data_IF_627990906758
#
_entry.id   IF_627990906758
#
_cell.length_a   1.000
_cell.length_b   1.000
_cell.length_c   1.000
_cell.angle_alpha   90.00
_cell.angle_beta   90.00
_cell.angle_gamma   90.00
#
_symmetry.space_group_name_H-M   'P 1'
#
loop_
_entity.id
_entity.type
_entity.pdbx_description
1 polymer ?
#
# COMPACT_ATOMS: atom_id res chain seq x y z
N UNK A 1 -64.46 25.43 61.55
CA UNK A 1 -63.41 25.37 61.64
C UNK A 1 -63.36 23.95 60.90
N UNK A 2 -62.56 24.38 59.83
CA UNK A 2 -61.95 23.12 58.96
C UNK A 2 -60.58 23.86 58.35
N UNK A 3 -59.21 23.13 58.96
CA UNK A 3 -58.16 23.19 58.03
C UNK A 3 -57.55 23.03 56.84
N UNK A 4 -56.70 24.53 56.81
CA UNK A 4 -55.98 24.55 55.33
C UNK A 4 -54.87 23.46 55.11
N UNK A 5 -54.92 23.25 53.62
CA UNK A 5 -53.85 22.85 52.89
C UNK A 5 -53.24 23.56 51.70
N UNK A 6 -52.41 24.17 51.96
CA UNK A 6 -51.90 25.02 50.88
C UNK A 6 -51.29 24.22 49.95
N UNK A 7 -51.62 24.70 48.89
CA UNK A 7 -50.86 24.33 47.26
C UNK A 7 -49.69 25.28 46.93
N UNK A 8 -48.51 24.73 46.57
CA UNK A 8 -47.40 25.12 46.50
C UNK A 8 -47.44 25.06 44.65
N UNK A 9 -47.49 26.06 43.90
CA UNK A 9 -47.28 25.82 42.44
C UNK A 9 -45.66 26.92 42.28
N UNK A 10 -44.43 25.95 41.63
CA UNK A 10 -43.47 26.02 41.20
C UNK A 10 -43.55 26.97 39.10
N UNK A 11 -42.96 27.77 39.64
CA UNK A 11 -43.08 28.84 38.00
C UNK A 11 -41.43 27.92 38.03
N UNK A 12 -41.20 27.29 36.82
CA UNK A 12 -40.48 27.33 36.29
C UNK A 12 -39.60 28.40 34.75
N UNK A 13 -38.71 28.81 35.11
CA UNK A 13 -38.04 29.79 34.37
C UNK A 13 -36.90 28.78 33.25
N UNK A 14 -37.56 28.77 32.14
CA UNK A 14 -36.79 27.83 30.91
C UNK A 14 -35.31 29.25 30.75
N UNK A 15 -34.30 29.25 31.11
CA UNK A 15 -33.08 29.44 30.34
C UNK A 15 -32.74 28.78 28.51
N UNK A 16 -32.75 29.57 27.75
CA UNK A 16 -32.75 28.39 26.29
C UNK A 16 -31.37 28.93 26.33
N UNK A 17 -30.60 28.03 26.74
CA UNK A 17 -29.16 27.88 25.72
C UNK A 17 -28.72 27.41 24.37
N UNK A 18 -29.06 28.55 23.40
CA UNK A 18 -28.54 27.95 22.25
C UNK A 18 -27.28 27.48 22.25
N UNK A 19 -27.20 26.12 22.09
CA UNK A 19 -25.94 25.41 21.62
C UNK A 19 -25.86 25.13 20.19
N UNK A 20 -25.34 26.07 19.72
CA UNK A 20 -24.67 25.84 18.44
C UNK A 20 -23.73 24.02 17.98
N UNK A 21 -24.48 23.13 17.92
CA UNK A 21 -24.03 22.07 17.17
C UNK A 21 -23.24 22.09 16.31
N UNK A 22 -21.91 22.68 16.03
CA UNK A 22 -21.38 22.21 14.60
C UNK A 22 -21.00 21.27 14.93
N UNK A 23 -22.00 19.84 13.95
CA UNK A 23 -21.12 18.96 13.55
C UNK A 23 -20.00 18.73 12.78
N UNK A 24 -18.91 18.73 13.10
CA UNK A 24 -17.36 18.27 12.94
C UNK A 24 -17.71 16.81 12.83
N UNK A 25 -17.72 16.13 11.73
CA UNK A 25 -18.28 14.87 11.30
C UNK A 25 -16.39 14.65 10.91
N UNK A 26 -15.90 14.20 12.00
CA UNK A 26 -14.88 13.24 11.84
C UNK A 26 -15.45 12.20 11.48
N UNK A 27 -14.41 11.44 10.51
CA UNK A 27 -15.08 10.55 9.50
C UNK A 27 -14.52 9.60 10.68
N UNK A 28 -15.42 8.92 11.51
CA UNK A 28 -15.42 7.52 11.62
C UNK A 28 -16.17 6.71 10.97
N UNK A 29 -14.90 6.04 10.21
CA UNK A 29 -15.28 4.30 8.95
C UNK A 29 -15.90 4.03 9.89
N UNK A 30 -17.19 3.59 9.71
CA UNK A 30 -17.62 2.61 10.57
C UNK A 30 -17.20 1.34 9.90
N UNK A 31 -16.70 0.52 11.25
CA UNK A 31 -16.16 -1.20 10.90
C UNK A 31 -16.83 -1.70 9.72
N UNK A 32 -18.03 -1.16 9.38
CA UNK A 32 -18.46 -2.20 7.88
C UNK A 32 -17.98 -2.01 6.43
N UNK A 33 -17.80 -0.55 6.27
CA UNK A 33 -17.43 -0.05 5.02
C UNK A 33 -16.02 0.88 4.83
N UNK A 34 -15.08 0.74 5.87
CA UNK A 34 -13.61 1.00 6.31
C UNK A 34 -12.71 0.90 4.77
N UNK A 35 -13.48 0.04 4.12
CA UNK A 35 -12.47 -1.26 2.70
C UNK A 35 -13.14 -0.28 2.05
N UNK A 36 -14.29 0.32 1.58
CA UNK A 36 -14.99 0.87 0.34
C UNK A 36 -14.24 1.50 -0.62
N UNK A 37 -13.56 1.63 -1.49
CA UNK A 37 -12.48 2.18 -2.10
C UNK A 37 -11.53 3.60 -0.92
N UNK A 38 -10.98 3.26 -0.14
CA UNK A 38 -10.31 4.25 0.82
C UNK A 38 -8.91 3.64 -0.03
N UNK A 39 -7.88 4.70 0.31
CA UNK A 39 -6.33 4.45 -0.35
C UNK A 39 -5.46 4.82 1.13
N UNK A 40 -4.46 3.29 1.39
CA UNK A 40 -3.62 3.99 2.30
C UNK A 40 -2.34 4.25 1.36
N UNK A 41 -1.60 4.95 2.13
CA UNK A 41 -0.36 5.61 1.56
C UNK A 41 0.78 5.93 2.77
N UNK A 42 1.78 5.93 2.54
CA UNK A 42 2.78 6.14 3.33
C UNK A 42 3.78 8.11 2.83
N UNK A 43 3.44 8.41 3.43
CA UNK A 43 3.75 9.87 3.73
C UNK A 43 4.07 10.80 4.57
N UNK A 44 4.96 11.85 4.05
CA UNK A 44 5.66 12.57 5.25
C UNK A 44 4.98 13.88 5.81
N UNK A 45 3.79 14.06 5.32
CA UNK A 45 3.20 15.22 5.40
C UNK A 45 3.00 15.66 6.32
N UNK A 46 2.77 15.67 7.63
CA UNK A 46 2.57 16.02 9.19
C UNK A 46 4.23 15.95 9.62
N UNK A 47 5.44 15.52 9.22
CA UNK A 47 6.43 15.13 9.62
C UNK A 47 7.39 15.20 8.69
N UNK A 48 7.75 16.72 7.82
CA UNK A 48 8.41 16.74 6.30
C UNK A 48 9.68 16.53 6.88
N UNK A 49 10.36 15.65 6.20
CA UNK A 49 11.97 15.10 6.71
C UNK A 49 12.90 16.05 6.08
N UNK A 50 12.92 17.46 6.20
CA UNK A 50 13.57 18.56 6.06
C UNK A 50 13.64 19.33 7.14
N UNK A 51 12.28 19.58 8.26
CA UNK A 51 12.54 20.21 9.37
C UNK A 51 13.32 20.25 10.49
N UNK A 52 13.99 18.73 10.16
CA UNK A 52 14.51 18.62 11.39
C UNK A 52 14.02 17.98 12.83
N UNK A 53 12.60 18.23 12.26
CA UNK A 53 11.72 16.87 13.29
C UNK A 53 11.68 15.93 13.61
N UNK A 54 12.73 14.79 12.68
CA UNK A 54 12.91 13.73 12.60
C UNK A 54 14.64 13.32 12.17
N UNK A 55 15.23 13.04 13.54
CA UNK A 55 16.27 12.03 13.32
C UNK A 55 16.71 10.52 13.92
N UNK A 56 16.65 9.56 13.15
CA UNK A 56 17.86 10.15 11.42
C UNK A 56 16.22 10.22 10.60
N UNK A 57 16.03 11.01 9.54
CA UNK A 57 15.38 11.84 8.68
C UNK A 57 14.52 11.37 8.59
N UNK A 58 13.61 10.10 8.64
CA UNK A 58 12.84 9.43 7.85
C UNK A 58 11.68 9.05 8.94
N UNK A 59 10.61 9.72 9.13
CA UNK A 59 9.45 9.29 9.83
C UNK A 59 8.13 9.51 8.31
N UNK A 60 8.43 8.51 7.85
CA UNK A 60 7.31 8.33 7.43
C UNK A 60 6.16 7.73 7.97
N UNK A 61 4.66 7.96 7.67
CA UNK A 61 3.33 7.49 8.39
C UNK A 61 2.60 6.90 6.99
N UNK A 62 1.82 5.85 7.87
CA UNK A 62 0.24 5.11 6.88
C UNK A 62 -0.60 6.38 7.32
N UNK A 63 -0.82 6.69 6.40
CA UNK A 63 -2.61 7.42 6.02
C UNK A 63 -3.54 6.70 5.48
N UNK A 64 -5.01 7.25 5.77
CA UNK A 64 -5.69 6.59 5.35
C UNK A 64 -6.26 8.19 4.51
N UNK A 65 -7.19 7.87 3.31
CA UNK A 65 -7.84 9.03 3.09
C UNK A 65 -9.04 8.48 1.45
N UNK A 66 -9.39 9.41 1.19
CA UNK A 66 -10.72 9.28 0.24
C UNK A 66 -9.77 8.87 -1.07
N UNK A 67 -10.55 8.04 -2.13
CA UNK A 67 -9.93 8.44 -3.75
C UNK A 67 -9.62 9.86 -4.22
N UNK A 68 -10.52 10.49 -3.42
CA UNK A 68 -9.92 12.27 -4.50
C UNK A 68 -9.24 12.66 -3.74
N UNK A 69 -8.30 12.04 -2.34
CA UNK A 69 -7.20 12.87 -1.51
C UNK A 69 -7.83 13.82 -0.23
N UNK A 70 -9.47 13.54 -0.18
CA UNK A 70 -10.08 14.30 1.12
C UNK A 70 -10.07 13.42 2.42
N UNK A 71 -9.95 14.46 3.46
CA UNK A 71 -10.14 13.77 4.72
C UNK A 71 -8.83 12.73 4.95
N UNK A 72 -7.56 13.26 5.06
CA UNK A 72 -6.64 12.59 5.38
C UNK A 72 -6.40 11.89 7.22
N UNK A 73 -6.63 10.91 7.24
CA UNK A 73 -6.03 10.07 8.60
C UNK A 73 -5.15 9.41 8.80
N UNK A 74 -4.26 10.10 9.71
CA UNK A 74 -2.75 9.16 10.39
C UNK A 74 -2.89 8.48 11.11
N UNK A 75 -2.68 7.32 10.53
CA UNK A 75 -2.98 6.10 11.00
C UNK A 75 -1.45 5.25 12.60
N UNK A 76 -0.40 5.72 11.59
CA UNK A 76 0.74 5.66 12.63
C UNK A 76 1.35 6.86 12.98
N UNK A 77 2.33 6.96 14.17
CA UNK A 77 3.26 8.08 14.55
C UNK A 77 4.27 7.89 14.85
N UNK A 78 5.11 7.61 14.17
CA UNK A 78 6.28 7.32 13.51
C UNK A 78 7.60 8.50 13.80
N UNK A 79 6.90 9.80 13.74
CA UNK A 79 7.25 11.45 14.71
C UNK A 79 7.24 11.07 15.74
N UNK A 80 8.93 11.19 16.55
CA UNK A 80 8.88 11.56 17.94
C UNK A 80 9.93 12.53 18.13
N UNK A 81 9.71 13.27 18.93
CA UNK A 81 10.45 14.45 19.68
C UNK A 81 11.35 14.18 19.38
N UNK A 82 12.09 15.66 18.99
CA UNK A 82 13.85 16.34 18.58
C UNK A 82 14.08 15.52 19.85
N UNK A 83 15.28 14.20 19.48
CA UNK A 83 16.31 14.11 20.90
C UNK A 83 15.65 12.45 20.75
N UNK A 84 14.69 12.16 20.77
CA UNK A 84 14.39 10.56 20.62
C UNK A 84 14.17 9.45 18.84
N UNK A 85 14.35 8.51 19.41
CA UNK A 85 14.44 7.44 18.27
C UNK A 85 13.28 7.51 17.44
N UNK A 86 12.89 8.09 16.22
CA UNK A 86 11.76 8.11 15.67
C UNK A 86 11.77 6.58 14.68
N UNK A 87 10.62 6.42 14.09
CA UNK A 87 10.49 5.33 13.20
C UNK A 87 9.81 5.55 11.77
N UNK A 88 9.68 4.78 11.10
CA UNK A 88 8.86 4.87 9.77
C UNK A 88 8.36 3.76 9.88
N UNK A 89 7.15 4.05 9.44
CA UNK A 89 6.21 2.87 8.80
C UNK A 89 5.06 2.73 7.51
N UNK A 90 5.20 2.41 6.54
CA UNK A 90 4.95 2.46 5.26
C UNK A 90 4.76 1.03 4.64
N UNK A 91 4.73 0.96 3.10
CA UNK A 91 4.13 -0.09 2.21
C UNK A 91 3.22 -0.79 2.89
N UNK A 92 1.98 -0.39 3.58
CA UNK A 92 0.89 -0.66 3.95
C UNK A 92 -0.27 -1.39 3.30
N UNK A 93 -0.97 -2.31 3.43
CA UNK A 93 -1.80 -3.14 2.43
C UNK A 93 -2.93 -3.37 3.58
N UNK A 94 -4.51 -3.66 2.91
CA UNK A 94 -5.52 -4.39 3.53
C UNK A 94 -5.98 -5.28 3.24
N UNK A 95 -6.01 -5.98 4.10
CA UNK A 95 -6.42 -7.22 4.85
C UNK A 95 -7.94 -7.30 3.99
N UNK A 96 -8.09 -8.74 3.32
CA UNK A 96 -9.48 -8.84 2.42
C UNK A 96 -10.56 -9.46 3.54
N UNK A 97 -10.14 -9.78 4.65
CA UNK A 97 -10.94 -9.74 6.01
C UNK A 97 -11.55 -8.59 6.15
N UNK A 98 -11.29 -7.10 5.96
CA UNK A 98 -11.71 -6.71 6.83
C UNK A 98 -11.36 -5.82 8.31
N UNK A 99 -10.33 -6.73 8.53
CA UNK A 99 -9.96 -6.53 10.45
C UNK A 99 -8.91 -5.66 10.23
N UNK A 100 -7.58 -6.24 9.20
CA UNK A 100 -6.39 -5.68 9.75
C UNK A 100 -6.03 -5.25 8.46
N UNK A 101 -4.82 -4.21 8.84
CA UNK A 101 -4.02 -3.27 7.72
C UNK A 101 -2.79 -3.90 8.10
N UNK A 102 -1.94 -4.46 7.19
CA UNK A 102 -0.37 -4.90 6.95
C UNK A 102 0.49 -4.17 6.84
N UNK A 103 1.39 -3.71 7.47
CA UNK A 103 2.87 -2.68 7.34
C UNK A 103 4.13 -3.03 7.85
N UNK A 104 5.07 -2.48 6.93
CA UNK A 104 6.35 -2.53 7.75
C UNK A 104 7.06 -1.18 8.11
N UNK A 105 7.37 -1.69 9.34
CA UNK A 105 8.34 -0.51 10.17
C UNK A 105 9.33 -1.12 10.97
N UNK A 106 9.86 -0.16 11.22
CA UNK A 106 11.46 0.05 11.55
C UNK A 106 11.98 -0.11 13.14
N UNK A 107 9.98 0.06 14.20
CA UNK A 107 10.32 0.15 16.03
C UNK A 107 11.38 -0.81 16.42
N UNK A 108 11.21 -1.72 15.42
CA UNK A 108 12.07 -3.29 16.21
C UNK A 108 13.69 -2.89 16.02
N UNK A 109 14.83 -2.43 16.82
CA UNK A 109 16.07 -3.10 16.57
C UNK A 109 16.28 -2.11 14.93
N UNK A 110 15.49 -1.07 14.83
CA UNK A 110 16.04 -0.15 13.36
C UNK A 110 15.93 -0.87 12.01
N UNK A 111 15.41 -1.83 11.83
CA UNK A 111 15.44 -2.88 10.88
C UNK A 111 13.67 -2.77 10.75
N UNK A 112 13.36 -2.74 8.98
CA UNK A 112 12.05 -2.87 8.57
C UNK A 112 11.82 -4.27 9.18
N UNK A 113 10.37 -4.52 10.12
CA UNK A 113 9.85 -5.71 10.21
C UNK A 113 8.09 -5.60 9.59
N UNK A 114 7.39 -6.72 9.31
CA UNK A 114 5.97 -6.35 9.49
C UNK A 114 5.17 -6.38 11.13
N UNK A 115 4.04 -5.43 10.94
CA UNK A 115 3.37 -5.11 12.02
C UNK A 115 1.95 -5.89 10.92
N UNK A 116 1.06 -5.29 12.25
CA UNK A 116 -0.05 -5.42 11.67
C UNK A 116 -0.97 -4.89 12.87
N UNK A 117 -2.33 -4.09 12.20
CA UNK A 117 -2.70 -3.11 13.32
C UNK A 117 -4.39 -3.13 12.62
N UNK A 118 -5.29 -2.58 13.88
CA UNK A 118 -6.59 -2.28 12.78
C UNK A 118 -6.82 -1.65 12.16
N UNK A 119 -7.96 -1.84 11.42
CA UNK A 119 -8.19 -0.27 10.60
C UNK A 119 -8.57 0.95 10.86
N UNK A 120 -8.68 1.18 11.92
CA UNK A 120 -8.48 2.80 13.05
C UNK A 120 -6.69 3.05 13.22
N UNK A 121 -6.12 1.95 13.39
CA UNK A 121 -4.61 2.31 13.39
C UNK A 121 -4.25 2.13 14.76
N UNK A 122 -5.17 0.69 15.88
CA UNK A 122 -5.26 0.86 17.14
C UNK A 122 -4.28 -0.92 16.51
N UNK A 123 -4.17 -0.62 18.08
CA UNK A 123 -3.63 -2.46 18.21
C UNK A 123 -2.51 -2.91 17.34
N UNK A 124 -1.48 -1.61 17.17
CA UNK A 124 -0.30 -2.29 16.39
C UNK A 124 0.75 -2.91 17.13
N UNK A 125 1.42 -4.52 16.21
CA UNK A 125 1.45 -5.38 16.84
C UNK A 125 2.33 -5.57 15.84
N UNK A 126 3.91 -6.54 16.31
CA UNK A 126 4.83 -6.99 15.71
C UNK A 126 4.53 -8.18 14.95
N UNK A 127 4.05 -8.87 13.88
CA UNK A 127 3.58 -9.60 13.43
C UNK A 127 4.89 -10.79 13.09
N UNK A 128 5.81 -10.19 11.95
CA UNK A 128 6.68 -11.14 11.63
C UNK A 128 8.06 -10.67 12.17
N UNK A 129 8.94 -11.29 12.48
CA UNK A 129 10.58 -10.88 12.70
C UNK A 129 11.38 -11.87 12.17
N UNK A 130 11.87 -10.98 10.83
CA UNK A 130 12.98 -11.73 9.73
C UNK A 130 14.27 -11.14 9.98
N UNK A 131 15.10 -12.29 10.59
CA UNK A 131 16.89 -11.57 10.57
C UNK A 131 16.95 -10.87 9.02
N UNK A 132 17.96 -9.76 9.24
CA UNK A 132 17.91 -8.76 8.03
C UNK A 132 16.65 -7.78 7.78
N UNK A 133 15.26 -7.94 8.13
CA UNK A 133 14.11 -7.32 7.63
C UNK A 133 13.28 -8.40 7.20
N UNK A 134 11.96 -7.21 7.21
CA UNK A 134 11.00 -7.55 5.74
C UNK A 134 10.16 -6.61 5.28
N UNK A 135 9.95 -6.76 4.50
CA UNK A 135 9.16 -5.59 3.62
C UNK A 135 7.74 -5.62 2.67
N UNK A 136 6.89 -4.98 2.56
CA UNK A 136 6.08 -4.29 1.65
C UNK A 136 5.13 -5.51 1.47
N UNK A 137 4.28 -5.87 2.78
CA UNK A 137 3.19 -6.95 2.60
C UNK A 137 2.41 -7.21 1.76
N UNK A 138 1.46 -8.28 1.42
CA UNK A 138 0.15 -8.01 0.71
C UNK A 138 -0.67 -9.48 1.48
N UNK A 139 -1.78 -8.66 1.10
CA UNK A 139 -2.22 -10.16 1.94
C UNK A 139 -3.17 -10.92 1.14
N UNK A 140 -3.08 -12.33 0.88
CA UNK A 140 -3.84 -13.51 0.43
C UNK A 140 -5.46 -13.46 0.50
N UNK A 141 -6.09 -13.60 -0.50
CA UNK A 141 -7.76 -13.55 -0.79
C UNK A 141 -8.23 -13.68 0.46
N UNK A 142 -8.33 -14.44 1.71
CA UNK A 142 -8.62 -15.17 2.51
C UNK A 142 -8.52 -14.01 3.94
N UNK A 143 -7.05 -13.70 4.00
CA UNK A 143 -6.82 -12.59 4.53
C UNK A 143 -5.93 -12.83 5.62
N UNK A 144 -5.78 -14.57 5.78
CA UNK A 144 -5.33 -15.20 6.92
C UNK A 144 -3.50 -15.26 6.65
N UNK A 145 -2.95 -14.71 5.27
CA UNK A 145 -1.81 -15.01 5.30
C UNK A 145 -1.42 -13.80 4.34
N UNK A 146 0.00 -13.17 4.58
CA UNK A 146 1.12 -12.34 3.95
C UNK A 146 1.60 -13.06 3.01
N UNK A 147 2.02 -12.40 2.05
CA UNK A 147 3.10 -12.44 1.06
C UNK A 147 4.12 -11.30 1.39
N UNK A 148 5.33 -11.08 1.72
CA UNK A 148 6.50 -10.16 1.83
C UNK A 148 7.80 -10.77 1.10
N UNK A 149 8.38 -9.50 0.90
CA UNK A 149 9.82 -10.07 0.90
C UNK A 149 10.95 -9.54 1.54
N UNK A 150 12.20 -10.30 1.89
CA UNK A 150 13.21 -10.39 3.12
C UNK A 150 13.90 -8.87 2.66
N UNK A 151 14.81 -7.85 3.13
CA UNK A 151 15.38 -6.94 3.25
C UNK A 151 16.62 -7.34 3.02
N UNK A 152 17.50 -7.97 3.24
CA UNK A 152 18.62 -8.26 3.34
C UNK A 152 18.83 -9.34 2.16
N UNK A 153 19.65 -8.72 1.16
CA UNK A 153 20.13 -9.58 -0.41
C UNK A 153 20.88 -10.77 -0.07
N UNK A 154 20.61 -11.86 -0.62
CA UNK A 154 19.84 -11.47 -1.84
C UNK A 154 18.18 -11.85 -1.80
N UNK A 155 17.30 -11.15 -1.88
CA UNK A 155 15.91 -11.01 -1.30
C UNK A 155 15.04 -12.15 -1.95
N UNK A 156 14.16 -12.41 -0.84
CA UNK A 156 13.44 -13.49 -1.13
C UNK A 156 11.50 -13.26 -0.87
N UNK A 157 10.78 -13.80 -1.87
CA UNK A 157 9.42 -13.81 -1.33
C UNK A 157 8.76 -15.02 -0.20
N UNK A 158 8.58 -14.30 0.61
CA UNK A 158 8.35 -15.79 1.92
C UNK A 158 6.33 -15.25 1.99
N UNK A 159 5.78 -15.85 2.34
CA UNK A 159 4.83 -16.50 2.79
C UNK A 159 4.54 -16.75 4.72
N UNK A 160 2.98 -16.57 4.92
CA UNK A 160 3.33 -16.40 6.59
C UNK A 160 1.65 -16.65 6.81
N UNK A 161 1.60 -17.29 7.96
CA UNK A 161 0.19 -16.72 8.69
C UNK A 161 -0.26 -15.68 9.48
N UNK A 162 -0.96 -14.91 9.32
CA UNK A 162 -1.47 -13.68 10.15
C UNK A 162 -0.67 -13.50 11.63
N UNK A 163 -0.72 -14.70 11.89
CA UNK A 163 -0.47 -14.73 13.60
C UNK A 163 0.83 -15.06 13.77
N UNK A 164 2.09 -15.35 12.84
CA UNK A 164 3.25 -15.20 12.66
C UNK A 164 3.49 -16.83 12.59
N UNK A 165 3.02 -17.79 12.22
CA UNK A 165 3.37 -18.96 12.03
C UNK A 165 3.46 -19.21 10.56
N UNK A 166 4.38 -20.67 10.59
CA UNK A 166 4.33 -21.30 8.72
C UNK A 166 5.09 -20.59 7.86
N UNK A 167 6.24 -19.58 8.73
CA UNK A 167 6.75 -19.15 7.66
C UNK A 167 8.08 -19.79 6.56
N UNK A 168 7.53 -19.31 5.50
CA UNK A 168 7.89 -20.53 4.57
C UNK A 168 8.56 -19.49 3.26
N UNK A 169 9.76 -19.55 2.74
CA UNK A 169 10.43 -19.13 1.75
C UNK A 169 10.22 -19.91 0.17
N UNK A 170 9.81 -18.96 -0.46
CA UNK A 170 8.63 -19.19 -1.98
C UNK A 170 10.03 -19.43 -2.63
N UNK A 171 11.07 -18.37 -2.91
CA UNK A 171 11.18 -18.65 -3.96
C UNK A 171 13.02 -18.89 -4.07
N UNK A 172 14.26 -18.77 -2.57
CA UNK A 172 14.86 -19.94 -2.65
C UNK A 172 14.98 -21.46 -3.35
N UNK A 173 14.30 -22.45 -3.76
CA UNK A 173 14.17 -23.06 -4.13
C UNK A 173 14.85 -23.01 -5.71
N UNK A 174 14.13 -21.79 -6.19
CA UNK A 174 14.55 -21.27 -7.76
C UNK A 174 15.90 -20.52 -8.41
N UNK A 175 16.39 -20.60 -7.28
CA UNK A 175 18.19 -19.60 -7.27
C UNK A 175 18.88 -20.56 -8.23
N UNK A 176 18.99 -21.89 -8.07
CA UNK A 176 19.35 -22.90 -8.78
C UNK A 176 18.33 -22.90 -10.41
N UNK A 177 19.20 -23.67 -11.32
CA UNK A 177 18.98 -24.13 -12.75
C UNK A 177 17.58 -25.06 -12.35
N UNK A 178 16.39 -24.84 -12.61
CA UNK A 178 15.71 -26.21 -12.90
C UNK A 178 15.65 -27.14 -13.63
N UNK A 179 14.91 -28.37 -14.00
CA UNK A 179 14.76 -29.03 -14.92
C UNK A 179 14.70 -28.16 -16.21
N UNK A 180 14.89 -28.69 -17.46
CA UNK A 180 14.67 -27.86 -18.75
C UNK A 180 13.22 -27.75 -19.00
N UNK A 181 13.05 -26.63 -19.56
CA UNK A 181 11.37 -26.37 -19.47
C UNK A 181 10.46 -25.70 -18.50
N UNK A 182 11.59 -25.11 -17.52
CA UNK A 182 11.37 -23.79 -15.83
C UNK A 182 11.91 -22.62 -16.49
N UNK A 183 11.29 -21.32 -16.38
CA UNK A 183 11.89 -20.18 -16.41
C UNK A 183 12.93 -20.44 -16.05
N UNK A 184 13.74 -18.98 -16.04
CA UNK A 184 14.92 -18.89 -15.93
C UNK A 184 15.29 -18.88 -14.58
N UNK A 185 16.47 -18.91 -13.69
CA UNK A 185 16.76 -19.37 -12.42
C UNK A 185 16.70 -17.53 -11.90
N UNK A 186 15.97 -17.44 -11.03
CA UNK A 186 16.21 -16.48 -9.47
C UNK A 186 17.26 -15.62 -9.57
N UNK A 187 18.13 -15.36 -10.11
CA UNK A 187 19.11 -14.91 -9.86
C UNK A 187 19.51 -13.57 -9.35
N UNK A 188 18.78 -12.85 -8.90
CA UNK A 188 18.66 -11.40 -8.87
C UNK A 188 17.44 -10.76 -7.56
N UNK A 189 17.28 -10.31 -6.91
CA UNK A 189 16.42 -10.15 -5.36
C UNK A 189 15.28 -10.10 -6.06
N UNK A 190 14.25 -10.91 -5.19
CA UNK A 190 12.99 -11.28 -5.49
C UNK A 190 12.09 -10.07 -4.61
N UNK A 191 11.24 -9.20 -5.07
CA UNK A 191 10.38 -8.43 -4.06
C UNK A 191 9.20 -7.94 -4.52
N UNK A 192 8.31 -6.66 -4.02
CA UNK A 192 7.19 -6.73 -4.41
C UNK A 192 5.97 -7.48 -4.71
N UNK A 193 6.14 -8.73 -3.89
CA UNK A 193 4.79 -9.16 -4.02
C UNK A 193 3.52 -8.68 -4.25
N UNK A 194 2.54 -9.26 -4.81
CA UNK A 194 1.35 -9.13 -4.53
C UNK A 194 0.54 -10.45 -4.90
N UNK A 195 -0.93 -10.62 -3.76
CA UNK A 195 -1.50 -11.86 -4.17
C UNK A 195 -2.83 -11.67 -4.62
N UNK A 196 -2.53 -13.05 -5.67
CA UNK A 196 -3.68 -12.96 -6.14
C UNK A 196 -5.35 -13.06 -5.55
N UNK A 197 -6.06 -12.10 -6.19
CA UNK A 197 -7.61 -12.00 -5.41
C UNK A 197 -8.19 -13.60 -5.30
N UNK A 198 -7.49 -14.40 -6.47
CA UNK A 198 -7.99 -15.63 -6.44
C UNK A 198 -7.19 -17.08 -6.26
N UNK A 199 -6.63 -16.25 -5.13
CA UNK A 199 -5.93 -17.07 -3.85
C UNK A 199 -4.79 -17.97 -4.08
N UNK A 200 -5.04 -18.37 -5.97
CA UNK A 200 -4.09 -18.98 -6.17
C UNK A 200 -2.39 -19.19 -6.76
N UNK A 201 -2.01 -17.53 -6.95
CA UNK A 201 -0.73 -17.19 -7.00
C UNK A 201 -0.49 -15.95 -6.76
N UNK A 202 0.71 -15.71 -6.60
CA UNK A 202 1.62 -14.72 -6.24
C UNK A 202 2.12 -13.87 -7.14
N UNK A 203 2.20 -12.43 -7.64
CA UNK A 203 2.98 -12.24 -8.82
C UNK A 203 4.13 -11.56 -8.22
N UNK A 204 5.24 -11.09 -8.21
CA UNK A 204 6.57 -10.63 -7.69
C UNK A 204 7.45 -9.70 -8.82
N UNK A 205 8.48 -9.05 -8.71
CA UNK A 205 9.57 -8.79 -9.31
C UNK A 205 10.74 -9.64 -9.19
N UNK A 206 11.38 -9.93 -10.16
CA UNK A 206 12.91 -10.41 -9.97
C UNK A 206 14.29 -9.64 -11.00
N UNK A 207 14.66 -9.55 -10.08
CA UNK A 207 16.46 -9.10 -11.29
C UNK A 207 17.41 -7.94 -10.47
N UNK A 208 17.98 -7.44 -11.03
CA UNK A 208 18.80 -6.12 -11.02
C UNK A 208 18.15 -5.53 -10.87
N UNK A 209 18.54 -4.14 -10.21
CA UNK A 209 18.26 -2.61 -10.87
C UNK A 209 18.41 -2.56 -12.38
N UNK A 210 17.18 -2.13 -13.08
CA UNK A 210 17.76 -1.63 -14.51
C UNK A 210 17.09 -3.01 -15.34
N UNK A 211 17.01 -4.31 -14.96
CA UNK A 211 16.49 -5.26 -15.46
C UNK A 211 15.81 -6.27 -14.74
N UNK A 212 14.75 -5.77 -14.28
CA UNK A 212 13.45 -6.48 -13.97
C UNK A 212 12.39 -6.95 -14.51
N UNK A 213 12.25 -7.86 -14.00
CA UNK A 213 10.88 -8.55 -15.23
C UNK A 213 10.05 -9.15 -14.19
N UNK A 214 8.60 -9.22 -14.29
CA UNK A 214 7.65 -10.12 -13.82
C UNK A 214 7.48 -11.63 -13.59
N UNK A 215 7.20 -12.15 -12.64
CA UNK A 215 7.32 -13.67 -12.52
C UNK A 215 5.71 -13.72 -11.40
N UNK A 216 5.29 -14.85 -11.92
CA UNK A 216 3.97 -15.34 -10.97
C UNK A 216 4.97 -16.49 -10.65
N UNK A 217 4.25 -17.09 -9.00
CA UNK A 217 4.19 -18.84 -8.61
C UNK A 217 3.29 -19.22 -8.07
N UNK A 218 2.85 -20.42 -7.92
CA UNK A 218 0.97 -20.70 -7.72
C UNK A 218 1.09 -20.64 -6.06
N UNK A 219 0.11 -20.19 -4.88
CA UNK A 219 0.68 -19.60 -3.86
C UNK A 219 1.34 -21.28 -2.89
N UNK A 220 1.19 -22.76 -2.85
CA UNK A 220 1.78 -23.39 -2.71
C UNK A 220 3.97 -23.47 -3.14
N UNK A 221 4.10 -22.82 -3.89
CA UNK A 221 5.49 -22.50 -4.15
C UNK A 221 5.90 -23.31 -5.65
N UNK A 222 4.41 -23.90 -6.25
CA UNK A 222 4.86 -24.75 -7.31
C UNK A 222 4.57 -23.36 -8.14
N UNK A 223 5.17 -24.15 -9.71
CA UNK A 223 4.42 -23.03 -11.18
C UNK A 223 4.87 -22.01 -11.21
N UNK A 224 6.58 -21.36 -10.71
CA UNK A 224 6.72 -20.70 -11.55
C UNK A 224 6.98 -20.67 -12.72
N UNK A 225 6.70 -19.33 -12.88
CA UNK A 225 6.40 -18.91 -14.57
C UNK A 225 7.03 -16.98 -14.78
N UNK A 226 7.56 -17.19 -15.71
CA UNK A 226 8.07 -15.03 -16.17
C UNK A 226 6.87 -14.85 -16.80
N UNK A 227 6.77 -13.74 -16.52
CA UNK A 227 5.18 -13.26 -17.29
C UNK A 227 5.84 -12.39 -18.37
N UNK A 228 6.85 -11.53 -18.59
CA UNK A 228 7.56 -10.42 -19.27
C UNK A 228 8.81 -10.91 -19.92
N UNK A 229 9.34 -9.96 -20.86
CA UNK A 229 10.30 -10.60 -21.04
C UNK A 229 10.87 -9.27 -22.44
N UNK A 230 10.42 -8.28 -22.33
CA UNK A 230 10.72 -6.95 -23.12
C UNK A 230 11.89 -6.50 -22.63
N UNK A 231 12.72 -5.37 -23.84
CA UNK A 231 13.71 -4.63 -22.73
C UNK A 231 13.27 -3.72 -22.32
N UNK A 232 13.62 -3.73 -21.28
CA UNK A 232 13.53 -2.63 -20.12
C UNK A 232 13.17 -3.32 -18.47
N UNK A 233 13.09 -2.58 -17.75
CA UNK A 233 12.65 -3.06 -16.01
C UNK A 233 10.75 -3.34 -16.23
N UNK A 234 10.49 -4.46 -15.71
CA UNK A 234 9.18 -4.57 -15.46
C UNK A 234 9.10 -4.80 -13.97
N UNK A 235 7.94 -4.05 -13.20
CA UNK A 235 7.80 -3.39 -11.12
C UNK A 235 6.47 -3.91 -10.82
N UNK A 236 7.21 -3.91 -9.59
CA UNK A 236 5.37 -3.38 -8.83
C UNK A 236 4.41 -3.84 -9.77
N UNK A 237 4.64 -4.80 -9.74
CA UNK A 237 2.78 -5.75 -10.60
C UNK A 237 1.71 -6.03 -9.28
N UNK A 238 0.71 -5.49 -9.87
CA UNK A 238 -0.60 -5.42 -9.02
C UNK A 238 -1.66 -5.91 -9.62
N UNK A 239 -2.38 -7.03 -9.25
CA UNK A 239 -3.39 -7.71 -9.79
C UNK A 239 -4.76 -7.33 -9.53
N UNK A 240 -5.72 -7.15 -10.36
CA UNK A 240 -6.95 -6.63 -10.83
C UNK A 240 -7.82 -7.40 -9.97
N UNK A 241 -9.23 -6.59 -9.54
CA UNK A 241 -9.73 -7.38 -8.45
C UNK A 241 -10.75 -8.61 -8.76
N UNK A 242 -10.97 -8.89 -10.31
CA UNK A 242 -10.94 -10.00 -11.01
C UNK A 242 -9.80 -11.30 -11.07
N UNK A 243 -8.85 -10.75 -10.41
CA UNK A 243 -7.60 -11.61 -10.91
C UNK A 243 -7.59 -11.77 -12.73
N UNK A 244 -8.15 -11.27 -13.28
CA UNK A 244 -7.75 -11.51 -15.51
C UNK A 244 -6.65 -10.58 -15.57
N UNK A 245 -6.44 -9.76 -14.69
CA UNK A 245 -5.17 -8.53 -15.16
C UNK A 245 -4.06 -8.07 -14.07
N UNK A 246 -3.43 -8.00 -14.27
CA UNK A 246 -2.26 -7.54 -14.28
C UNK A 246 -1.89 -5.88 -14.52
N UNK A 247 -1.88 -5.09 -13.88
CA UNK A 247 -1.34 -3.81 -13.90
C UNK A 247 0.48 -3.72 -13.15
N UNK A 248 1.43 -3.04 -13.93
CA UNK A 248 2.68 -3.08 -13.31
C UNK A 248 3.37 -1.71 -14.04
N UNK A 249 4.73 -1.22 -13.54
CA UNK A 249 5.68 -0.10 -13.79
C UNK A 249 6.42 -1.02 -14.87
N UNK A 250 6.40 -0.40 -15.96
CA UNK A 250 7.71 -0.49 -17.02
C UNK A 250 8.16 0.70 -17.62
N UNK A 251 9.78 0.69 -17.71
CA UNK A 251 10.43 1.93 -18.38
C UNK A 251 10.81 1.18 -20.15
N UNK A 252 10.07 -0.13 -20.69
CA UNK A 252 10.26 -0.38 -21.85
C UNK A 252 9.94 0.95 -23.30
N UNK A 253 9.83 1.68 -22.93
CA UNK A 253 9.59 3.14 -23.66
C UNK A 253 10.38 4.02 -23.12
N UNK A 254 11.33 3.74 -22.69
CA UNK A 254 12.08 4.72 -21.75
C UNK A 254 12.21 5.83 -20.93
N UNK A 255 10.59 5.58 -20.43
CA UNK A 255 10.44 6.27 -19.09
C UNK A 255 9.73 5.49 -18.19
N UNK A 256 9.27 5.31 -17.31
CA UNK A 256 8.41 4.56 -16.50
C UNK A 256 7.31 4.85 -16.22
N UNK A 257 6.26 3.73 -16.55
CA UNK A 257 4.81 4.25 -16.94
C UNK A 257 3.86 2.95 -16.57
N UNK A 258 2.95 2.93 -16.45
CA UNK A 258 1.69 1.91 -15.84
C UNK A 258 1.72 1.26 -16.85
N UNK A 259 1.48 -0.40 -17.53
CA UNK A 259 0.99 -1.14 -18.17
C UNK A 259 0.37 -1.93 -17.61
N UNK A 260 -0.30 -2.45 -18.35
CA UNK A 260 -1.64 -3.72 -17.94
C UNK A 260 -1.71 -4.86 -18.81
N UNK A 261 -1.27 -6.08 -18.53
CA UNK A 261 -1.58 -6.96 -19.25
C UNK A 261 -2.18 -8.33 -18.75
N UNK A 262 -2.66 -9.61 -19.48
CA UNK A 262 -2.89 -10.55 -18.81
C UNK A 262 -2.65 -11.24 -17.79
N UNK A 263 -3.25 -11.70 -16.60
CA UNK A 263 -2.58 -12.49 -15.35
C UNK A 263 -2.11 -13.31 -15.50
N UNK A 264 -2.11 -14.38 -16.72
CA UNK A 264 -0.81 -15.24 -17.42
C UNK A 264 -0.11 -14.63 -18.49
N UNK A 265 0.31 -13.44 -18.67
CA UNK A 265 1.08 -13.66 -19.19
C UNK A 265 0.90 -13.65 -20.87
N UNK A 266 -0.15 -14.00 -21.18
CA UNK A 266 -0.26 -14.22 -22.90
C UNK A 266 -0.54 -12.93 -23.71
N UNK A 267 -1.11 -12.01 -23.25
CA UNK A 267 -1.02 -11.03 -24.40
C UNK A 267 -0.29 -9.69 -24.51
N UNK A 268 0.17 -8.91 -25.27
CA UNK A 268 0.97 -7.92 -25.61
C UNK A 268 0.40 -6.98 -23.91
N UNK A 269 1.03 -6.49 -23.36
CA UNK A 269 1.02 -5.62 -22.13
C UNK A 269 0.58 -4.08 -22.94
N UNK A 270 -0.64 -3.40 -22.48
CA UNK A 270 -0.74 -2.54 -23.09
C UNK A 270 -0.47 -1.00 -22.42
N UNK A 271 0.19 0.21 -23.03
CA UNK A 271 0.66 0.94 -21.95
C UNK A 271 -0.65 2.12 -21.75
N UNK A 272 -0.52 1.59 -20.49
CA UNK A 272 -1.71 2.68 -19.57
C UNK A 272 -1.92 4.22 -19.69
N UNK A 273 -0.24 4.88 -19.65
CA UNK A 273 0.00 6.19 -19.11
C UNK A 273 1.14 6.69 -20.36
N UNK A 274 1.49 8.09 -20.23
CA UNK A 274 2.30 8.19 -21.02
C UNK A 274 2.53 9.87 -20.49
N UNK A 275 3.45 9.85 -19.87
CA UNK A 275 3.60 10.77 -19.01
C UNK A 275 5.19 11.74 -20.06
N UNK A 276 4.94 13.12 -20.16
CA UNK A 276 6.20 13.77 -20.30
C UNK A 276 7.54 13.26 -19.89
N UNK A 277 8.37 12.61 -20.59
CA UNK A 277 9.56 12.18 -20.14
C UNK A 277 10.21 13.53 -19.51
N UNK A 278 10.58 13.31 -18.34
CA UNK A 278 11.53 14.08 -17.24
C UNK A 278 12.75 12.98 -17.57
N UNK A 279 13.88 13.97 -18.09
CA UNK A 279 14.77 12.82 -17.64
C UNK A 279 14.79 12.54 -16.33
N UNK A 280 15.14 11.35 -16.16
CA UNK A 280 15.09 10.31 -14.48
C UNK A 280 16.16 9.80 -14.68
N UNK A 281 17.69 10.17 -14.74
CA UNK A 281 18.79 9.41 -14.72
C UNK A 281 18.30 8.46 -13.52
N UNK A 282 18.51 7.46 -13.91
CA UNK A 282 18.45 5.92 -13.07
C UNK A 282 17.41 5.16 -12.56
N UNK A 283 16.47 4.74 -13.40
CA UNK A 283 15.42 3.76 -13.34
C UNK A 283 14.60 3.75 -11.75
N UNK A 284 14.62 4.42 -10.99
CA UNK A 284 13.81 4.80 -9.80
C UNK A 284 12.34 4.03 -9.92
N UNK A 285 11.78 3.16 -9.18
CA UNK A 285 9.56 2.70 -9.50
C UNK A 285 9.34 3.91 -8.97
N UNK A 286 9.12 4.66 -10.00
CA UNK A 286 8.02 6.22 -9.64
C UNK A 286 6.51 5.57 -10.16
N UNK A 287 5.65 4.47 -10.34
CA UNK A 287 4.56 4.68 -10.27
C UNK A 287 3.73 3.18 -10.01
N UNK A 288 4.20 2.26 -8.88
CA UNK A 288 3.80 1.59 -8.43
C UNK A 288 1.92 1.68 -7.88
N UNK A 289 1.51 0.94 -8.49
CA UNK A 289 -0.21 0.79 -9.06
C UNK A 289 -0.60 0.16 -8.45
N UNK A 290 -1.92 0.29 -8.35
CA UNK A 290 -3.06 -0.56 -7.03
C UNK A 290 -4.51 -0.17 -7.82
N UNK A 291 -4.90 -1.29 -7.75
CA UNK A 291 -6.42 -1.12 -8.37
C UNK A 291 -7.91 -0.87 -7.02
N UNK A 292 -8.38 -0.08 -8.10
CA UNK A 292 -9.84 0.41 -7.25
C UNK A 292 -10.50 -1.51 -6.57
N UNK A 293 -11.07 -1.49 -6.05
CA UNK A 293 -11.90 -2.75 -5.59
C UNK A 293 -13.05 -3.11 -6.67
N UNK A 294 -13.60 -2.67 -7.48
CA UNK A 294 -14.21 -2.36 -8.39
C UNK A 294 -13.70 -2.42 -9.74
N UNK A 295 -12.26 -2.26 -10.02
CA UNK A 295 -11.41 -2.58 -11.26
C UNK A 295 -11.80 -1.21 -12.37
N UNK A 296 -12.33 -0.22 -11.83
CA UNK A 296 -12.56 0.74 -12.88
C UNK A 296 -11.64 1.80 -12.68
N UNK A 297 -10.69 1.94 -11.43
CA UNK A 297 -9.64 2.72 -11.00
C UNK A 297 -8.76 2.23 -10.79
N UNK A 298 -7.14 3.43 -11.14
CA UNK A 298 -5.86 2.43 -10.50
C UNK A 298 -5.68 3.90 -9.82
N UNK A 299 -4.94 3.66 -8.48
CA UNK A 299 -3.77 4.48 -8.11
C UNK A 299 -2.30 4.40 -8.41
N UNK A 300 -2.12 5.20 -8.09
CA UNK A 300 -0.20 5.09 -8.24
C UNK A 300 0.47 6.67 -7.99
N UNK A 301 1.96 6.11 -6.81
CA UNK A 301 2.17 7.17 -7.07
C UNK A 301 3.45 7.49 -8.28
N UNK A 302 3.44 9.21 -8.39
CA UNK A 302 4.44 9.52 -9.50
C UNK A 302 5.60 10.81 -8.97
N UNK A 303 6.38 10.86 -9.26
CA UNK A 303 7.80 12.16 -9.37
C UNK A 303 6.92 13.13 -9.31
N UNK A 304 7.17 14.31 -9.38
CA UNK A 304 6.42 15.42 -9.65
C UNK A 304 7.55 16.56 -9.83
N UNK A 305 8.64 16.45 -8.88
CA UNK A 305 9.68 17.56 -8.87
C UNK A 305 11.28 17.12 -9.19
N UNK A 306 11.77 18.00 -9.11
CA UNK A 306 13.22 17.97 -9.02
C UNK A 306 14.30 17.04 -8.62
N UNK A 307 14.99 16.29 -9.29
CA UNK A 307 16.36 15.08 -8.81
C UNK A 307 16.56 15.99 -7.24
N UNK A 308 16.06 15.00 -6.06
CA UNK A 308 16.85 15.53 -4.84
C UNK A 308 16.93 13.86 -3.95
N UNK A 309 17.35 14.00 -2.71
CA UNK A 309 18.21 12.40 -2.44
C UNK A 309 16.51 11.37 -2.15
N UNK A 310 15.53 12.06 -2.04
CA UNK A 310 14.46 11.13 -1.92
C UNK A 310 13.10 11.52 -3.15
N UNK A 311 13.06 12.51 -4.01
CA UNK A 311 12.52 12.97 -4.62
C UNK A 311 11.16 13.34 -3.83
N UNK A 312 10.44 14.35 -5.40
CA UNK A 312 9.14 14.82 -4.64
C UNK A 312 8.28 13.19 -5.39
N UNK A 313 7.25 12.84 -4.51
CA UNK A 313 6.23 12.10 -5.22
C UNK A 313 4.58 12.30 -4.53
N UNK A 314 3.84 12.28 -5.41
CA UNK A 314 2.38 12.12 -5.21
C UNK A 314 1.78 11.06 -5.42
N UNK A 315 0.53 10.58 -5.02
CA UNK A 315 -0.64 9.82 -5.34
C UNK A 315 -1.42 11.01 -6.31
N UNK A 316 -1.34 9.96 -7.26
CA UNK A 316 -2.35 10.05 -8.61
C UNK A 316 -3.85 8.54 -8.46
N UNK A 317 -4.94 9.20 -8.87
CA UNK A 317 -5.74 8.00 -9.65
C UNK A 317 -5.79 8.35 -10.80
N UNK A 318 -5.99 6.98 -11.81
CA UNK A 318 -6.54 7.50 -13.26
C UNK A 318 -7.62 6.40 -13.19
N UNK A 319 -8.57 6.33 -14.56
CA UNK A 319 -9.73 5.57 -15.03
C UNK A 319 -8.69 4.27 -15.19
N UNK A 320 -9.20 2.95 -15.37
CA UNK A 320 -8.22 1.57 -15.35
C UNK A 320 -8.04 1.14 -17.25
N UNK A 321 -8.48 2.28 -18.02
CA UNK A 321 -8.33 2.29 -19.72
C UNK A 321 -7.26 3.58 -19.82
N UNK A 322 -6.49 4.33 -18.86
CA UNK A 322 -5.42 5.12 -18.57
C UNK A 322 -6.06 6.56 -18.61
N UNK A 323 -7.39 6.90 -18.81
CA UNK A 323 -8.24 8.31 -18.92
C UNK A 323 -7.89 8.97 -17.26
N UNK A 324 -8.11 10.12 -17.54
CA UNK A 324 -8.71 11.06 -16.39
C UNK A 324 -7.65 10.86 -14.68
N UNK A 325 -6.43 11.31 -15.41
CA UNK A 325 -5.37 11.04 -14.32
C UNK A 325 -5.18 12.03 -13.64
N UNK A 326 -5.41 12.21 -12.27
CA UNK A 326 -5.53 13.02 -11.50
C UNK A 326 -4.76 13.19 -10.02
N UNK A 327 -4.00 14.18 -9.95
CA UNK A 327 -3.19 13.95 -8.41
C UNK A 327 -4.28 14.44 -7.42
N UNK A 328 -3.91 13.45 -6.59
CA UNK A 328 -4.84 13.18 -5.51
C UNK A 328 -3.88 13.74 -3.64
N UNK A 329 -2.63 14.09 -3.71
CA UNK A 329 -1.74 14.41 -2.71
C UNK A 329 -0.88 15.58 -3.02
N UNK A 330 -0.77 16.34 -2.44
CA UNK A 330 -0.02 17.83 -2.26
C UNK A 330 0.87 18.24 -1.08
N UNK A 331 1.76 17.17 -0.93
CA UNK A 331 3.39 17.79 0.13
C UNK A 331 3.99 18.72 -0.30
N UNK A 332 4.18 19.54 0.44
CA UNK A 332 5.69 20.33 -0.49
C UNK A 332 7.11 19.87 -0.74
N UNK A 333 7.66 20.71 -1.57
CA UNK A 333 8.85 20.07 -2.17
C UNK A 333 10.01 20.43 -0.99
N UNK A 334 11.31 19.22 -0.54
CA UNK A 334 10.78 17.97 -1.20
C UNK A 334 9.90 16.91 -0.39
N UNK A 335 8.93 16.18 -0.59
CA UNK A 335 8.15 15.79 0.48
C UNK A 335 8.00 14.55 -0.07
N UNK A 336 7.38 13.50 0.19
CA UNK A 336 7.26 12.01 0.09
C UNK A 336 5.28 11.64 0.84
N UNK A 337 4.94 10.85 -0.64
CA UNK A 337 3.77 10.79 -0.75
C UNK A 337 3.45 9.65 -1.75
N UNK A 338 3.68 8.21 -1.45
CA UNK A 338 3.77 7.07 -1.81
C UNK A 338 3.47 5.85 -1.09
N UNK A 339 3.74 4.83 -2.53
CA UNK A 339 3.20 3.50 -1.96
C UNK A 339 1.87 3.18 -1.77
N UNK A 340 0.84 3.67 -2.76
CA UNK A 340 -0.39 3.80 -2.54
C UNK A 340 -0.93 1.81 -2.63
N UNK A 341 -2.06 1.65 -1.14
CA UNK A 341 -2.97 0.57 -1.34
C UNK A 341 -4.27 1.01 -1.40
N UNK A 342 -5.08 0.67 -2.54
CA UNK A 342 -6.09 0.77 -2.39
C UNK A 342 -6.97 -0.23 -2.03
N UNK A 343 -7.93 -0.13 -0.81
CA UNK A 343 -9.14 -0.76 -0.23
C UNK A 343 -9.15 -2.23 -1.15
N UNK A 344 -9.30 -3.30 -1.05
CA UNK A 344 -9.28 -4.55 -1.50
C UNK A 344 -11.04 -5.46 -1.73
N UNK A 345 -12.30 -4.51 -1.42
CA UNK A 345 -13.62 -4.70 -1.23
C UNK A 345 -14.23 -3.71 -1.64
N UNK A 346 -15.69 -4.38 -2.41
CA UNK A 346 -16.73 -3.42 -2.63
C UNK A 346 -17.93 -4.69 -2.52
N UNK A 347 -18.61 -4.21 -1.58
CA UNK A 347 -19.71 -5.26 -1.19
C UNK A 347 -21.03 -5.49 -1.97
N UNK A 348 -21.11 -4.64 -3.32
CA UNK A 348 -22.01 -4.84 -4.38
C UNK A 348 -21.51 -4.61 -5.69
N UNK A 349 -20.27 -4.89 -5.88
CA UNK A 349 -19.86 -4.11 -7.67
C UNK A 349 -20.36 -3.20 -7.90
N UNK A 350 -20.56 -2.19 -7.13
CA UNK A 350 -21.08 -1.12 -7.71
C UNK A 350 -19.76 0.14 -7.09
N UNK A 351 -19.50 1.11 -7.80
CA UNK A 351 -18.83 2.27 -7.22
C UNK A 351 -19.98 2.95 -6.19
N UNK A 352 -19.59 3.17 -5.02
CA UNK A 352 -20.33 4.26 -4.33
C UNK A 352 -19.52 5.18 -4.21
#
# INVERSE_FOLDING_TARGET
>A
MKTLKNRHTRVLLSTVVLLTVGWLAVPHAGQEDANDGFILLTTDRDNPSNDGICNPPQCEDIYVMAPDGSNPTRLTHGGAPIGSAGYNSGGADWSHSKKLIAFQSNRVGGIPQIFTMNLDGTEQQLMVSVPGGAAFPSFSQTGNELCFHSQASPRDIYVVNVHGTGLTNLTESYRKPGPLGEPPPLTGDSTRCDWSPKGNAIAFMNGAIGNQEIFAIDADGTGLRRLTTASGSDANPAFSPKGDLIAFESNRDGTPEIYVMKADGSDVPERLTNFTAEPTPNNVNVTKPTWSPTGDLLAFHRRVGAQGARGHLQVYTMNADGTNVTQITFTPSPGFSGFPSWGKWSADGVPR
#
